data_IF_557271327786
#
_entry.id   IF_557271327786
#
_cell.length_a   1.000
_cell.length_b   1.000
_cell.length_c   1.000
_cell.angle_alpha   90.00
_cell.angle_beta   90.00
_cell.angle_gamma   90.00
#
_symmetry.space_group_name_H-M   'P 1'
#
loop_
_entity.id
_entity.type
_entity.pdbx_description
1 polymer ?
#
# COMPACT_ATOMS: atom_id res chain seq x y z
N UNK A 1 22.48 9.89 18.56
CA UNK A 1 21.34 9.95 17.54
C UNK A 1 22.10 11.15 17.26
N UNK A 2 21.80 11.87 16.37
CA UNK A 2 21.89 13.33 15.06
C UNK A 2 20.52 13.43 15.39
N UNK A 3 20.48 15.05 15.21
CA UNK A 3 18.90 15.74 14.85
C UNK A 3 18.51 15.10 13.74
N UNK A 4 19.12 14.97 12.61
CA UNK A 4 18.51 14.59 11.66
C UNK A 4 18.07 12.92 11.33
N UNK A 5 18.10 12.61 12.37
CA UNK A 5 17.96 11.05 12.60
C UNK A 5 16.53 10.79 13.30
N UNK A 6 16.63 11.47 14.54
CA UNK A 6 15.63 11.60 15.13
C UNK A 6 14.38 12.24 14.69
N UNK A 7 14.29 13.11 13.83
CA UNK A 7 13.35 13.66 12.95
C UNK A 7 12.91 12.27 11.84
N UNK A 8 13.76 11.72 11.13
CA UNK A 8 13.64 10.15 10.61
C UNK A 8 12.44 9.62 11.30
N UNK A 9 13.09 8.87 12.58
CA UNK A 9 12.44 8.35 13.47
C UNK A 9 10.71 8.55 13.72
N UNK A 10 10.87 10.09 14.05
CA UNK A 10 9.66 10.88 14.07
C UNK A 10 8.54 10.67 13.34
N UNK A 11 9.30 10.93 11.95
CA UNK A 11 8.35 11.00 10.74
C UNK A 11 7.88 9.99 10.24
N UNK A 12 8.92 8.71 10.69
CA UNK A 12 8.24 7.12 9.99
C UNK A 12 7.14 6.63 11.19
N UNK A 13 7.04 7.29 12.54
CA UNK A 13 6.45 6.57 13.76
C UNK A 13 5.16 7.27 13.06
N UNK A 14 4.90 8.76 12.92
CA UNK A 14 3.62 9.28 12.22
C UNK A 14 3.38 9.14 11.15
N UNK A 15 3.81 8.51 10.16
CA UNK A 15 3.37 7.81 8.83
C UNK A 15 3.10 6.28 9.65
N UNK A 16 3.35 5.93 10.11
CA UNK A 16 2.87 4.26 10.47
C UNK A 16 1.86 4.46 11.40
N UNK A 17 1.26 5.57 12.16
CA UNK A 17 0.42 6.01 13.11
C UNK A 17 -0.61 6.48 12.30
N UNK A 18 -0.84 6.82 11.45
CA UNK A 18 -1.58 7.14 10.59
C UNK A 18 -1.93 6.16 9.26
N UNK A 19 -1.24 5.39 8.73
CA UNK A 19 -1.70 4.53 8.02
C UNK A 19 -2.03 2.95 8.90
N UNK A 20 -1.99 2.98 10.39
CA UNK A 20 -2.52 2.05 11.16
C UNK A 20 -4.37 2.54 11.29
N UNK A 21 -4.13 3.69 11.50
CA UNK A 21 -5.46 4.41 12.07
C UNK A 21 -6.67 4.48 10.63
N UNK A 22 -5.61 4.36 9.14
CA UNK A 22 -6.63 4.49 8.41
C UNK A 22 -7.71 3.36 7.65
N UNK A 23 -7.35 1.96 8.34
CA UNK A 23 -8.33 0.77 8.13
C UNK A 23 -9.64 0.98 8.52
N UNK A 24 -9.32 1.29 9.98
CA UNK A 24 -11.07 1.80 11.00
C UNK A 24 -11.43 3.05 10.40
N UNK A 25 -10.65 4.23 10.29
CA UNK A 25 -11.39 5.19 9.49
C UNK A 25 -12.28 5.30 8.38
N UNK A 26 -11.49 4.23 7.05
CA UNK A 26 -12.56 3.75 6.09
C UNK A 26 -13.63 2.63 6.01
N UNK A 27 -13.49 2.24 7.32
CA UNK A 27 -14.47 1.27 7.73
C UNK A 27 -15.54 1.80 8.02
N UNK A 28 -15.74 3.37 9.07
CA UNK A 28 -16.49 3.68 9.34
C UNK A 28 -16.95 5.08 8.26
N UNK A 29 -16.36 5.24 7.47
CA UNK A 29 -16.53 6.24 6.38
C UNK A 29 -17.48 5.48 5.35
N UNK A 30 -17.50 3.94 5.65
CA UNK A 30 -17.84 3.18 4.54
C UNK A 30 -19.24 2.50 4.81
N UNK A 31 -19.59 2.61 6.57
CA UNK A 31 -20.67 1.88 7.17
C UNK A 31 -21.96 2.46 6.77
N UNK A 32 -21.59 3.89 6.49
CA UNK A 32 -22.67 5.00 6.40
C UNK A 32 -23.26 4.57 5.13
N UNK A 33 -23.32 3.55 4.50
CA UNK A 33 -23.75 3.41 3.11
C UNK A 33 -23.41 5.10 1.98
N UNK A 34 -22.83 6.37 2.52
CA UNK A 34 -22.71 7.19 1.65
C UNK A 34 -21.52 7.48 0.95
N UNK A 35 -20.71 6.68 0.89
CA UNK A 35 -19.22 6.92 0.39
C UNK A 35 -18.92 5.28 -0.06
N UNK A 36 -19.01 5.14 -1.34
CA UNK A 36 -18.49 3.68 -1.57
C UNK A 36 -16.61 3.27 -1.47
N UNK A 37 -16.37 2.24 -1.89
CA UNK A 37 -14.55 2.20 -1.64
C UNK A 37 -14.12 2.46 -2.84
N UNK A 38 -14.75 2.60 -3.88
CA UNK A 38 -13.92 3.40 -5.12
C UNK A 38 -13.66 5.21 -4.76
N UNK A 39 -14.93 5.61 -4.59
CA UNK A 39 -15.03 6.68 -4.26
C UNK A 39 -14.21 7.63 -3.31
N UNK A 40 -13.65 6.77 -2.18
CA UNK A 40 -13.00 6.56 -0.96
C UNK A 40 -11.76 6.91 -1.57
N UNK A 41 -11.44 5.48 -2.90
CA UNK A 41 -9.82 5.20 -3.33
C UNK A 41 -9.67 6.98 -3.91
N UNK A 42 -10.91 7.21 -4.99
CA UNK A 42 -10.17 7.89 -5.84
C UNK A 42 -10.27 9.55 -4.85
N UNK A 43 -11.04 9.88 -4.03
CA UNK A 43 -10.85 10.80 -3.42
C UNK A 43 -9.56 11.32 -2.28
N UNK A 44 -8.60 9.92 -1.83
CA UNK A 44 -7.28 9.69 -1.43
C UNK A 44 -6.45 10.40 -2.58
N UNK A 45 -6.55 9.68 -4.09
CA UNK A 45 -5.92 9.44 -4.64
C UNK A 45 -5.76 11.09 -5.54
N UNK A 46 -6.59 11.75 -4.97
CA UNK A 46 -7.24 13.24 -5.64
C UNK A 46 -6.23 14.26 -4.91
N UNK A 47 -6.72 14.00 -3.35
CA UNK A 47 -6.05 14.74 -2.66
C UNK A 47 -4.58 14.78 -2.39
N UNK A 48 -3.82 13.20 -2.47
CA UNK A 48 -2.53 13.00 -2.29
C UNK A 48 -1.93 13.49 -3.88
N UNK A 49 -2.28 13.85 -4.87
CA UNK A 49 -1.72 14.14 -6.12
C UNK A 49 -1.79 15.84 -6.07
N UNK A 50 -2.93 16.26 -5.46
CA UNK A 50 -3.23 18.09 -5.29
C UNK A 50 -1.98 18.26 -4.69
N UNK A 51 -1.58 17.55 -3.39
CA UNK A 51 -0.32 17.36 -2.38
C UNK A 51 1.21 17.59 -3.11
N UNK A 52 1.18 16.29 -3.82
CA UNK A 52 2.34 16.44 -4.22
C UNK A 52 2.53 17.30 -5.75
N UNK A 53 2.10 17.90 -6.09
CA UNK A 53 1.47 18.80 -6.98
C UNK A 53 2.21 20.56 -6.13
N UNK A 54 1.26 20.56 -5.36
CA UNK A 54 1.89 21.71 -4.69
C UNK A 54 3.45 21.86 -4.31
N UNK A 55 4.01 20.36 -3.42
CA UNK A 55 5.23 20.14 -3.02
C UNK A 55 5.88 20.73 -4.46
N UNK A 56 5.93 19.69 -5.39
CA UNK A 56 6.45 19.88 -6.34
C UNK A 56 7.36 20.95 -7.17
N UNK A 57 6.02 22.38 -6.72
CA UNK A 57 6.31 23.67 -6.85
C UNK A 57 7.50 24.53 -5.83
N UNK A 58 7.81 24.16 -5.36
CA UNK A 58 8.69 24.19 -3.64
C UNK A 58 10.02 23.48 -4.24
N UNK A 59 9.72 22.47 -5.12
CA UNK A 59 11.41 21.76 -4.89
C UNK A 59 11.89 22.29 -6.73
N UNK A 60 13.18 21.83 -7.21
CA UNK A 60 13.79 22.03 -8.35
C UNK A 60 13.07 20.71 -9.00
N UNK A 61 12.71 21.30 -10.42
CA UNK A 61 12.30 20.88 -11.51
C UNK A 61 13.12 19.57 -11.93
N UNK A 62 12.39 18.27 -11.85
CA UNK A 62 13.04 17.48 -12.73
C UNK A 62 12.95 17.24 -14.13
N UNK A 63 13.68 17.20 -15.34
CA UNK A 63 13.12 16.30 -16.39
C UNK A 63 12.85 15.07 -16.76
N UNK A 64 11.45 14.56 -16.83
CA UNK A 64 11.44 13.00 -17.04
C UNK A 64 10.85 12.89 -17.92
N UNK A 65 11.73 11.91 -19.00
CA UNK A 65 11.59 11.96 -20.24
C UNK A 65 10.37 11.12 -20.40
N UNK A 66 9.97 10.83 -21.32
CA UNK A 66 8.42 10.23 -21.97
C UNK A 66 8.33 8.62 -22.01
N UNK A 67 10.05 7.94 -22.00
CA UNK A 67 10.02 6.74 -21.88
C UNK A 67 10.22 6.40 -20.63
N UNK A 68 10.22 7.01 -19.21
CA UNK A 68 10.28 7.05 -18.04
C UNK A 68 8.89 6.96 -17.69
N UNK A 69 7.84 8.23 -17.92
CA UNK A 69 6.68 8.44 -17.96
C UNK A 69 5.84 6.96 -18.18
N UNK A 70 6.23 6.86 -19.27
CA UNK A 70 5.51 5.34 -19.27
C UNK A 70 5.59 3.93 -18.79
N UNK A 71 6.87 4.10 -17.74
CA UNK A 71 7.36 3.28 -16.74
C UNK A 71 6.89 3.98 -15.27
N UNK A 72 6.49 4.90 -15.35
CA UNK A 72 5.38 5.70 -13.98
C UNK A 72 4.19 5.23 -14.21
N UNK A 73 3.45 5.06 -15.65
CA UNK A 73 2.32 4.73 -15.34
C UNK A 73 1.87 3.55 -15.31
N UNK A 74 3.13 2.28 -15.48
CA UNK A 74 2.74 0.63 -14.99
C UNK A 74 2.99 0.72 -13.47
N UNK A 75 4.04 1.45 -12.76
CA UNK A 75 4.41 1.97 -11.63
C UNK A 75 2.66 2.34 -11.18
N UNK A 76 2.47 3.37 -11.00
CA UNK A 76 0.84 3.79 -11.01
C UNK A 76 -0.11 2.41 -10.83
N UNK A 77 -0.18 1.79 -11.93
CA UNK A 77 -1.41 0.85 -11.64
C UNK A 77 -1.10 0.14 -10.67
N UNK A 78 0.46 -0.51 -10.46
CA UNK A 78 0.70 -1.60 -9.61
C UNK A 78 1.11 -1.00 -8.00
N UNK A 79 1.29 -0.01 -7.85
CA UNK A 79 1.78 1.15 -6.85
C UNK A 79 0.14 1.57 -5.95
N UNK A 80 -0.26 1.93 -6.74
CA UNK A 80 -1.16 3.01 -6.10
C UNK A 80 -2.91 1.91 -6.82
N UNK A 81 -3.19 1.96 -8.44
CA UNK A 81 -4.53 1.04 -8.12
C UNK A 81 -4.62 0.72 -7.47
N UNK A 82 -4.11 -1.00 -8.05
CA UNK A 82 -4.22 -2.09 -7.66
C UNK A 82 -4.18 -1.95 -6.26
N UNK A 83 -3.13 -1.58 -5.50
CA UNK A 83 -2.89 -1.68 -4.30
C UNK A 83 -3.95 -0.86 -3.57
N UNK A 84 -4.26 0.62 -4.32
CA UNK A 84 -5.35 1.70 -2.53
C UNK A 84 -6.67 0.37 -2.82
N UNK A 85 -6.86 0.90 -4.46
CA UNK A 85 -8.32 -0.03 -4.54
C UNK A 85 -8.43 -1.58 -4.07
N UNK A 86 -7.84 -2.38 -4.53
CA UNK A 86 -7.85 -3.64 -3.91
C UNK A 86 -7.59 -3.67 -2.33
N UNK A 87 -7.34 -2.86 -1.51
CA UNK A 87 -7.26 -2.40 -0.18
C UNK A 87 -8.64 -2.10 0.34
N UNK A 88 -8.83 -1.05 -0.55
CA UNK A 88 -10.65 -0.53 0.48
C UNK A 88 -11.69 -1.84 -0.05
N UNK A 89 -11.56 -2.05 -0.88
CA UNK A 89 -12.17 -2.95 -1.54
C UNK A 89 -12.38 -3.95 -0.37
N UNK A 90 -11.25 -4.70 -0.24
CA UNK A 90 -11.26 -5.67 1.06
C UNK A 90 -11.49 -5.52 2.39
N UNK A 91 -11.28 -4.01 2.86
CA UNK A 91 -11.92 -3.12 3.91
C UNK A 91 -13.33 -3.06 3.71
N UNK A 92 -13.42 -3.05 2.40
CA UNK A 92 -15.33 -3.12 2.92
C UNK A 92 -16.23 -4.44 2.80
N UNK A 93 -15.41 -5.96 2.70
CA UNK A 93 -16.07 -6.44 2.25
C UNK A 93 -15.25 -7.56 3.80
N UNK A 94 -14.72 -7.36 4.19
CA UNK A 94 -14.05 -8.36 5.88
C UNK A 94 -13.46 -6.72 6.81
N UNK A 95 -13.38 -7.43 8.03
CA UNK A 95 -12.82 -6.97 9.08
C UNK A 95 -11.72 -5.96 8.92
N UNK A 96 -11.77 -4.61 9.17
CA UNK A 96 -10.69 -3.79 9.34
C UNK A 96 -9.52 -4.44 9.70
N UNK A 97 -9.49 -5.29 11.33
CA UNK A 97 -8.67 -6.18 11.67
C UNK A 97 -7.82 -6.99 10.52
N UNK A 98 -8.77 -7.93 10.17
CA UNK A 98 -8.25 -9.37 8.90
C UNK A 98 -7.53 -7.93 7.92
N UNK A 99 -8.07 -6.62 7.46
CA UNK A 99 -7.45 -6.43 6.16
C UNK A 99 -6.36 -5.61 6.31
N UNK A 100 -5.64 -5.34 7.87
CA UNK A 100 -4.57 -4.57 8.44
C UNK A 100 -3.34 -5.92 8.79
N UNK A 101 -4.09 -7.23 9.04
CA UNK A 101 -3.30 -8.61 9.70
C UNK A 101 -2.32 -8.78 8.03
N UNK A 102 -3.77 -8.75 6.86
CA UNK A 102 -3.13 -9.26 5.21
C UNK A 102 -1.73 -8.14 4.73
N UNK A 103 -1.86 -6.96 5.70
CA UNK A 103 -0.54 -6.04 5.32
C UNK A 103 0.63 -6.43 5.57
N UNK A 104 0.50 -7.17 6.56
CA UNK A 104 2.12 -7.78 7.58
C UNK A 104 2.67 -8.77 6.40
N UNK A 105 1.92 -9.27 5.57
CA UNK A 105 2.56 -10.10 4.84
C UNK A 105 3.00 -9.84 3.63
N UNK A 106 3.10 -8.60 3.33
CA UNK A 106 3.83 -7.65 2.09
C UNK A 106 5.44 -7.95 2.12
N UNK A 107 6.16 -8.04 3.37
CA UNK A 107 7.63 -8.65 3.37
C UNK A 107 7.58 -9.85 1.93
N UNK A 108 6.99 -10.79 2.70
CA UNK A 108 6.82 -12.14 2.73
C UNK A 108 6.84 -12.12 0.93
N UNK A 109 5.83 -11.37 0.29
CA UNK A 109 5.80 -11.15 -1.25
C UNK A 109 6.68 -10.75 -1.55
N UNK A 110 6.90 -9.64 -1.05
CA UNK A 110 8.33 -9.08 -1.77
C UNK A 110 9.70 -10.05 -1.10
N UNK A 111 9.58 -10.66 -0.45
CA UNK A 111 11.19 -11.47 -0.95
C UNK A 111 10.88 -12.38 -1.65
N UNK A 112 9.56 -13.01 -1.75
CA UNK A 112 9.72 -14.15 -2.70
C UNK A 112 9.98 -13.59 -4.45
N UNK A 113 9.32 -12.71 -4.83
CA UNK A 113 9.06 -11.79 -5.84
C UNK A 113 10.75 -11.49 -6.51
N UNK A 114 11.82 -10.58 -5.05
CA UNK A 114 12.86 -10.52 -5.03
C UNK A 114 14.18 -11.58 -5.46
N UNK A 115 13.21 -12.75 -5.08
CA UNK A 115 14.39 -14.27 -5.09
C UNK A 115 14.38 -14.35 -6.74
N UNK A 116 12.80 -14.85 -7.31
CA UNK A 116 12.56 -14.83 -8.65
C UNK A 116 13.31 -14.06 -9.74
N UNK A 117 12.93 -12.77 -9.50
CA UNK A 117 12.91 -11.69 -10.41
C UNK A 117 13.88 -10.96 -10.26
N UNK A 118 14.70 -10.61 -9.10
CA UNK A 118 15.87 -10.21 -9.16
C UNK A 118 17.55 -11.37 -8.91
N UNK A 119 16.59 -12.55 -8.75
CA UNK A 119 17.91 -13.70 -8.32
C UNK A 119 18.45 -13.67 -6.87
N UNK A 120 17.52 -12.60 -6.00
CA UNK A 120 18.25 -12.37 -4.56
C UNK A 120 18.69 -13.41 -3.77
N UNK A 121 19.80 -13.79 -3.40
CA UNK A 121 19.24 -15.00 -2.50
C UNK A 121 18.27 -14.19 -1.10
N UNK A 122 17.68 -15.53 -1.08
CA UNK A 122 17.03 -16.01 0.31
C UNK A 122 17.85 -16.33 1.34
N UNK A 123 18.42 -15.11 2.83
CA UNK A 123 19.08 -15.73 3.48
C UNK A 123 18.61 -16.41 4.77
N UNK A 124 18.82 -17.07 5.32
CA UNK A 124 18.16 -17.63 6.66
C UNK A 124 17.59 -16.85 7.78
N UNK A 125 18.51 -16.04 7.57
CA UNK A 125 17.68 -14.19 8.47
C UNK A 125 16.59 -14.29 8.21
N UNK A 126 16.64 -13.84 6.45
CA UNK A 126 15.01 -13.28 6.14
C UNK A 126 13.80 -14.71 6.94
N UNK A 127 14.34 -15.55 6.59
CA UNK A 127 13.39 -16.35 6.44
C UNK A 127 12.95 -16.56 7.81
N UNK A 128 14.03 -16.65 9.02
CA UNK A 128 13.60 -16.51 10.29
C UNK A 128 12.66 -15.44 10.42
N UNK A 129 13.41 -14.25 10.40
CA UNK A 129 12.16 -12.71 10.32
C UNK A 129 10.94 -12.89 9.80
N UNK A 130 10.49 -13.72 9.03
CA UNK A 130 9.22 -14.31 7.96
C UNK A 130 8.56 -15.24 8.72
N UNK A 131 9.39 -15.88 9.28
CA UNK A 131 8.44 -17.15 10.21
C UNK A 131 7.93 -16.52 11.46
N UNK A 132 8.98 -16.36 12.00
CA UNK A 132 8.51 -14.93 13.26
C UNK A 132 7.54 -14.23 13.00
N UNK A 133 7.56 -13.32 12.01
CA UNK A 133 6.43 -12.65 11.89
C UNK A 133 5.16 -13.14 11.51
N UNK A 134 4.94 -14.19 10.86
CA UNK A 134 3.71 -14.80 10.36
C UNK A 134 3.72 -15.51 11.85
N UNK A 135 3.80 -16.56 12.31
CA UNK A 135 3.61 -16.60 13.79
C UNK A 135 2.82 -15.56 14.93
N UNK A 136 3.18 -14.22 14.79
CA UNK A 136 2.88 -12.99 15.30
C UNK A 136 1.45 -13.13 14.36
N UNK A 137 1.23 -12.89 13.60
CA UNK A 137 0.06 -12.31 12.86
C UNK A 137 -1.10 -13.50 13.24
N UNK A 138 -0.36 -15.14 13.12
CA UNK A 138 -1.43 -15.74 13.91
C UNK A 138 -1.75 -15.65 14.94
N UNK A 139 -1.20 -15.66 15.87
CA UNK A 139 -1.37 -15.59 17.11
C UNK A 139 -2.43 -14.30 17.50
N UNK A 140 -2.26 -13.16 16.30
CA UNK A 140 -2.95 -11.84 16.49
C UNK A 140 -4.80 -12.40 15.87
N UNK A 141 -4.41 -13.11 14.82
CA UNK A 141 -5.51 -13.61 14.63
C UNK A 141 -6.30 -14.66 15.36
N UNK A 142 -6.10 -15.43 15.63
CA UNK A 142 -6.57 -16.69 16.84
C UNK A 142 -6.80 -15.95 18.18
N UNK A 143 -6.02 -15.08 18.31
CA UNK A 143 -6.34 -14.08 19.77
C UNK A 143 -7.25 -13.12 19.81
N UNK A 144 -7.93 -12.71 18.66
CA UNK A 144 -9.25 -11.93 18.15
C UNK A 144 -10.19 -12.25 17.94
N UNK A 145 -10.40 -13.81 17.72
CA UNK A 145 -11.52 -14.64 16.98
C UNK A 145 -12.47 -15.05 18.52
N UNK A 146 -12.03 -14.25 19.87
CA UNK A 146 -12.35 -14.63 21.39
C UNK A 146 -13.79 -13.48 21.35
N UNK A 147 -13.94 -12.63 20.27
CA UNK A 147 -14.73 -11.22 20.46
C UNK A 147 -15.74 -11.44 19.46
N UNK A 148 -15.22 -11.46 18.03
CA UNK A 148 -15.86 -11.46 16.61
C UNK A 148 -16.29 -12.29 15.94
N UNK A 149 -17.18 -12.37 16.03
CA UNK A 149 -17.91 -13.38 14.88
C UNK A 149 -17.08 -13.45 13.70
N UNK A 150 -16.40 -14.42 13.18
CA UNK A 150 -15.85 -14.70 12.11
C UNK A 150 -16.99 -15.32 10.97
N UNK A 151 -17.92 -14.35 11.04
CA UNK A 151 -18.68 -15.18 9.80
C UNK A 151 -17.99 -15.18 8.42
N UNK A 152 -17.66 -16.35 7.92
CA UNK A 152 -16.50 -16.91 7.14
C UNK A 152 -17.39 -17.00 5.86
N UNK A 153 -18.32 -15.82 5.69
CA UNK A 153 -19.39 -15.13 4.52
C UNK A 153 -17.93 -15.53 3.00
N UNK A 154 -18.90 -16.13 2.16
CA UNK A 154 -17.88 -15.96 0.78
C UNK A 154 -17.42 -14.37 0.76
N UNK A 155 -17.83 -13.39 0.89
CA UNK A 155 -17.97 -12.10 0.84
C UNK A 155 -16.47 -11.82 1.93
N UNK A 156 -16.07 -12.39 2.71
CA UNK A 156 -15.71 -11.91 3.76
C UNK A 156 -14.10 -12.98 2.81
N UNK A 157 -14.20 -14.24 2.38
CA UNK A 157 -13.22 -14.53 1.59
C UNK A 157 -12.57 -13.60 0.60
N UNK A 158 -13.53 -13.44 0.04
CA UNK A 158 -13.05 -12.17 -1.57
C UNK A 158 -12.43 -11.24 -0.98
N UNK A 159 -12.72 -10.77 0.11
CA UNK A 159 -11.89 -9.24 0.85
C UNK A 159 -10.56 -9.71 1.34
N UNK A 160 -10.54 -10.55 2.05
CA UNK A 160 -8.96 -11.44 2.34
C UNK A 160 -8.05 -11.66 1.14
N UNK A 161 -8.69 -12.04 -0.01
CA UNK A 161 -8.05 -12.24 -1.08
C UNK A 161 -7.51 -10.90 -2.25
N UNK A 162 -8.51 -9.76 -1.64
CA UNK A 162 -8.41 -8.78 -2.20
C UNK A 162 -7.09 -8.07 -1.33
N UNK A 163 -7.17 -8.18 0.06
CA UNK A 163 -6.41 -8.07 0.73
C UNK A 163 -4.71 -8.32 0.34
N UNK A 164 -4.70 -9.55 -0.18
CA UNK A 164 -3.49 -10.29 -0.04
C UNK A 164 -3.00 -9.86 -1.93
N UNK A 165 -3.91 -9.56 -2.66
CA UNK A 165 -4.01 -8.97 -3.85
C UNK A 165 -3.04 -7.59 -3.59
N UNK A 166 -3.87 -6.89 -3.17
CA UNK A 166 -3.34 -5.36 -2.75
C UNK A 166 -1.46 -5.61 -2.21
N UNK A 167 -1.13 -6.65 -1.42
CA UNK A 167 -0.28 -6.66 -0.73
C UNK A 167 1.03 -7.39 -2.01
N UNK A 168 0.57 -7.85 -2.80
CA UNK A 168 1.38 -9.00 -4.14
C UNK A 168 1.47 -7.98 -5.12
N UNK A 169 0.73 -6.98 -5.15
CA UNK A 169 0.86 -5.54 -6.31
C UNK A 169 1.98 -4.69 -5.88
N UNK A 170 1.78 -4.40 -4.64
CA UNK A 170 2.73 -3.39 -3.97
C UNK A 170 4.31 -4.08 -3.80
N UNK A 171 3.98 -5.26 -3.58
CA UNK A 171 5.62 -5.60 -3.58
C UNK A 171 6.02 -6.11 -4.89
N UNK A 172 5.32 -6.63 -6.34
CA UNK A 172 5.69 -6.67 -7.65
C UNK A 172 6.08 -5.08 -7.76
N UNK A 173 5.44 -3.84 -7.39
CA UNK A 173 6.14 -2.39 -7.66
C UNK A 173 7.04 -2.49 -7.57
N UNK A 174 7.97 -2.58 -5.67
CA UNK A 174 8.89 -2.36 -5.18
C UNK A 174 9.81 -3.32 -5.52
N UNK A 175 9.49 -4.69 -6.33
CA UNK A 175 10.60 -5.35 -7.17
C UNK A 175 11.20 -4.54 -8.37
N UNK A 176 10.19 -4.39 -9.13
CA UNK A 176 10.38 -4.53 -10.53
C UNK A 176 10.87 -2.87 -10.70
N UNK A 177 10.46 -1.88 -9.70
CA UNK A 177 10.74 -0.78 -10.03
C UNK A 177 12.25 -0.27 -8.89
N UNK A 178 12.68 -1.25 -7.81
CA UNK A 178 13.42 -0.59 -7.21
C UNK A 178 14.84 -0.38 -7.53
N UNK A 179 15.60 -0.50 -8.98
CA UNK A 179 16.14 0.26 -9.56
C UNK A 179 15.97 2.07 -10.17
N UNK A 180 14.65 2.08 -10.23
CA UNK A 180 13.72 3.15 -10.64
C UNK A 180 13.94 4.26 -10.08
N UNK A 181 12.98 3.96 -8.97
CA UNK A 181 12.90 4.92 -8.12
C UNK A 181 13.91 5.51 -7.55
N UNK A 182 15.18 4.91 -7.55
CA UNK A 182 16.40 6.04 -7.09
C UNK A 182 16.90 7.04 -7.95
N UNK A 183 16.25 6.96 -9.51
CA UNK A 183 16.51 8.24 -9.91
C UNK A 183 15.84 8.86 -10.27
N UNK A 184 14.99 9.15 -9.16
CA UNK A 184 14.32 10.73 -9.54
C UNK A 184 13.74 10.49 -7.78
N UNK A 185 13.58 12.13 -7.40
CA UNK A 185 12.94 12.66 -6.28
C UNK A 185 11.87 12.24 -6.15
N UNK A 186 11.61 11.91 -4.38
CA UNK A 186 10.10 11.01 -4.16
C UNK A 186 9.30 11.71 -5.02
N UNK A 187 8.87 13.03 -4.54
CA UNK A 187 8.10 13.87 -5.10
C UNK A 187 7.66 14.11 -6.56
N UNK A 188 8.57 13.87 -7.43
CA UNK A 188 8.41 14.21 -8.59
C UNK A 188 8.13 12.75 -9.40
N UNK A 189 8.20 11.04 -8.78
CA UNK A 189 7.96 9.93 -8.89
C UNK A 189 6.20 9.75 -8.31
N UNK A 190 5.96 10.62 -6.87
CA UNK A 190 4.92 10.15 -6.34
C UNK A 190 3.43 10.99 -7.35
N UNK A 191 4.02 12.13 -7.81
CA UNK A 191 3.03 13.33 -8.55
C UNK A 191 2.52 12.91 -9.49
N UNK A 192 3.64 11.94 -10.15
CA UNK A 192 2.93 11.17 -11.79
C UNK A 192 2.19 10.47 -11.25
N UNK A 193 2.52 9.38 -10.43
CA UNK A 193 2.26 8.02 -10.48
C UNK A 193 0.77 8.34 -9.83
N UNK A 194 0.77 9.48 -9.13
CA UNK A 194 -0.59 9.94 -8.18
C UNK A 194 -1.85 10.63 -9.96
N UNK A 195 -0.93 11.34 -10.57
CA UNK A 195 -1.85 12.04 -11.77
C UNK A 195 -2.25 10.97 -12.81
N UNK A 196 -1.37 9.61 -12.91
CA UNK A 196 -1.79 8.25 -13.89
C UNK A 196 -3.06 7.50 -12.89
N UNK A 197 -2.84 7.96 -11.77
CA UNK A 197 -3.74 7.11 -10.75
C UNK A 197 -5.33 7.59 -10.91
N UNK A 198 -5.41 8.78 -11.11
CA UNK A 198 -6.26 9.82 -10.73
C UNK A 198 -7.07 9.39 -12.35
N UNK A 199 -6.23 9.97 -13.05
CA UNK A 199 -7.13 9.49 -14.95
C UNK A 199 -7.32 8.20 -14.68
N UNK A 200 -6.62 7.57 -14.44
CA UNK A 200 -7.26 6.00 -14.10
C UNK A 200 -8.84 5.83 -13.69
N UNK A 201 -8.66 6.43 -12.01
CA UNK A 201 -9.63 5.85 -11.38
C UNK A 201 -10.98 6.95 -11.95
N UNK A 202 -10.86 8.18 -12.71
CA UNK A 202 -11.59 8.89 -12.91
C UNK A 202 -12.93 8.16 -13.49
N UNK A 203 -12.66 7.37 -14.62
CA UNK A 203 -13.88 6.98 -15.43
C UNK A 203 -14.27 5.66 -14.04
N UNK A 204 -14.12 5.26 -13.38
CA UNK A 204 -14.23 4.36 -12.41
C UNK A 204 -15.24 4.89 -11.32
N UNK A 205 -15.80 6.09 -11.43
CA UNK A 205 -15.94 7.03 -10.18
C UNK A 205 -16.83 7.18 -10.77
#
# INVERSE_FOLDING_TARGET
MTKNEMKGHLAMFMANSFWGGMSPLAKTLMLGGVVSPLVLTDLRITCAMICFWLLSFCLPREHVPHGDLLRLFFAALLGIVFNQGSFLFAVSLTSPANASIMTTSMPMWTMILAAFILKEPITSKKILGLTLGAIGALVLIVGSSDGMSTQHSPLSILGDCLAILAQVSYALYMVLYKNFINRYSLVTIMKWMFTYSFLIMLPCT
#
